data_IF_711356173775
#
_entry.id   IF_711356173775
#
_cell.length_a   1.000
_cell.length_b   1.000
_cell.length_c   1.000
_cell.angle_alpha   90.00
_cell.angle_beta   90.00
_cell.angle_gamma   90.00
#
_symmetry.space_group_name_H-M   'P 1'
#
loop_
_entity.id
_entity.type
_entity.pdbx_description
1 polymer ?
#
# COMPACT_ATOMS: atom_id res chain seq x y z
N UNK A 1 -12.28 2.99 -17.82
CA UNK A 1 -11.24 2.13 -17.19
C UNK A 1 -10.31 3.35 -16.26
N UNK A 2 -10.69 3.55 -15.06
CA UNK A 2 -9.93 4.23 -13.74
C UNK A 2 -8.87 3.32 -13.21
N UNK A 3 -7.72 3.07 -13.63
CA UNK A 3 -6.43 2.87 -12.82
C UNK A 3 -5.85 3.75 -12.12
N UNK A 4 -5.13 3.21 -10.84
CA UNK A 4 -4.23 4.19 -10.34
C UNK A 4 -2.65 3.56 -9.98
N UNK A 5 -1.59 4.21 -10.20
CA UNK A 5 -0.71 3.61 -10.18
C UNK A 5 0.07 4.47 -8.76
N UNK A 6 0.58 3.56 -7.90
CA UNK A 6 1.11 3.97 -6.53
C UNK A 6 2.29 2.77 -6.58
N UNK A 7 3.72 3.87 -6.44
CA UNK A 7 4.67 3.36 -6.85
C UNK A 7 5.85 3.66 -5.55
N UNK A 8 6.68 2.92 -4.74
CA UNK A 8 7.02 2.67 -3.59
C UNK A 8 8.71 1.82 -3.77
N UNK A 9 9.42 2.65 -3.72
CA UNK A 9 10.77 1.58 -3.82
C UNK A 9 10.69 0.68 -4.85
N UNK A 10 10.68 1.18 -6.03
CA UNK A 10 10.39 0.20 -7.25
C UNK A 10 9.25 -1.17 -7.67
N UNK A 11 8.66 -0.69 -6.35
CA UNK A 11 6.77 -1.83 -5.71
C UNK A 11 5.84 -1.01 -6.59
N UNK A 12 5.08 -1.54 -7.58
CA UNK A 12 4.05 -0.99 -8.28
C UNK A 12 2.62 -1.53 -7.22
N UNK A 13 1.72 -0.68 -6.64
CA UNK A 13 0.62 -1.23 -6.45
C UNK A 13 -0.49 -0.34 -7.60
N UNK A 14 -0.87 -1.67 -8.14
CA UNK A 14 -2.28 -0.95 -8.95
C UNK A 14 -3.66 -1.41 -8.48
N UNK A 15 -4.49 -0.15 -8.20
CA UNK A 15 -6.14 0.01 -8.02
C UNK A 15 -6.56 0.38 -8.85
N UNK A 16 -7.83 0.36 -8.70
CA UNK A 16 -8.77 1.16 -9.63
C UNK A 16 -9.84 -0.06 -10.28
N UNK A 17 -11.04 0.69 -10.82
CA UNK A 17 -11.76 -0.32 -11.35
C UNK A 17 -12.16 -0.40 -12.80
N UNK A 18 -12.00 -1.65 -13.12
CA UNK A 18 -12.31 -2.20 -14.42
C UNK A 18 -13.39 -3.15 -14.93
N UNK A 19 -13.80 -3.49 -16.22
CA UNK A 19 -15.09 -4.12 -16.57
C UNK A 19 -14.76 -5.60 -16.59
N UNK A 20 -13.24 -5.86 -16.82
CA UNK A 20 -13.32 -7.43 -16.45
C UNK A 20 -11.61 -7.41 -16.76
N UNK A 21 -11.76 -9.28 -16.39
CA UNK A 21 -10.27 -9.89 -16.41
C UNK A 21 -9.09 -9.51 -17.23
N UNK A 22 -9.30 -9.52 -18.59
CA UNK A 22 -8.54 -8.94 -19.32
C UNK A 22 -8.06 -7.49 -19.36
N UNK A 23 -8.75 -6.46 -18.69
CA UNK A 23 -8.37 -5.33 -18.24
C UNK A 23 -7.30 -5.48 -17.18
N UNK A 24 -7.30 -6.20 -16.37
CA UNK A 24 -6.83 -5.91 -14.95
C UNK A 24 -5.25 -6.79 -15.43
N UNK A 25 -5.76 -7.55 -16.29
CA UNK A 25 -4.30 -8.29 -16.61
C UNK A 25 -3.40 -7.56 -17.32
N UNK A 26 -4.16 -6.77 -18.54
CA UNK A 26 -3.87 -5.87 -19.46
C UNK A 26 -2.64 -4.85 -18.93
N UNK A 27 -2.93 -4.04 -17.42
CA UNK A 27 -3.14 -3.34 -16.83
C UNK A 27 -1.49 -3.86 -16.03
N UNK A 28 -1.89 -5.21 -15.37
CA UNK A 28 -0.07 -5.73 -14.75
C UNK A 28 0.63 -5.37 -16.31
N UNK A 29 0.58 -6.46 -17.15
CA UNK A 29 1.37 -6.50 -18.01
C UNK A 29 2.48 -5.04 -17.95
N UNK A 30 1.53 -3.94 -18.38
CA UNK A 30 2.48 -2.66 -18.93
C UNK A 30 3.06 -2.29 -17.56
N UNK A 31 2.58 -2.70 -16.28
CA UNK A 31 3.21 -2.18 -15.10
C UNK A 31 4.56 -3.08 -14.80
N UNK A 32 4.31 -4.25 -15.53
CA UNK A 32 5.15 -5.09 -15.47
C UNK A 32 6.64 -5.09 -16.24
N UNK A 33 6.30 -4.17 -17.82
CA UNK A 33 7.29 -3.59 -18.87
C UNK A 33 7.94 -2.88 -18.76
N UNK A 34 7.61 -1.51 -17.66
CA UNK A 34 8.95 -0.59 -17.08
C UNK A 34 9.97 -0.95 -16.53
N UNK A 35 10.83 -0.51 -16.69
CA UNK A 35 12.14 -0.46 -16.45
C UNK A 35 12.34 -0.47 -15.20
N UNK A 36 13.10 -1.05 -14.31
CA UNK A 36 13.34 -0.67 -12.86
C UNK A 36 11.82 -1.37 -12.11
N UNK A 37 11.20 -1.63 -12.39
CA UNK A 37 9.72 -2.10 -11.26
C UNK A 37 10.59 -3.70 -11.16
N UNK A 38 10.27 -3.62 -9.76
CA UNK A 38 10.61 -5.00 -8.80
C UNK A 38 9.68 -5.86 -8.81
N UNK A 39 8.63 -5.46 -8.12
CA UNK A 39 7.24 -5.70 -7.76
C UNK A 39 6.13 -5.44 -8.63
N UNK A 40 4.97 -6.32 -8.94
CA UNK A 40 3.75 -5.57 -9.01
C UNK A 40 2.71 -5.93 -8.23
N UNK A 41 2.06 -5.53 -7.57
CA UNK A 41 0.71 -5.90 -6.84
C UNK A 41 -0.34 -5.32 -7.47
N UNK A 42 -1.16 -6.27 -8.31
CA UNK A 42 -2.53 -5.62 -8.61
C UNK A 42 -3.45 -6.07 -7.88
N UNK A 43 -4.32 -5.17 -7.47
CA UNK A 43 -5.57 -4.79 -6.66
C UNK A 43 -6.64 -4.36 -7.35
N UNK A 44 -6.19 -4.50 -8.44
CA UNK A 44 -7.79 -3.46 -9.20
C UNK A 44 -9.15 -4.89 -9.09
N UNK A 45 -9.70 -4.04 -8.94
CA UNK A 45 -11.02 -4.40 -8.91
C UNK A 45 -11.78 -4.54 -9.96
N UNK A 46 -12.44 -5.95 -10.14
CA UNK A 46 -13.17 -6.26 -11.74
C UNK A 46 -14.82 -5.61 -11.13
N UNK A 47 -15.43 -4.71 -11.63
CA UNK A 47 -16.48 -4.02 -11.02
C UNK A 47 -17.26 -3.04 -11.62
N UNK A 48 -17.89 -1.56 -11.14
CA UNK A 48 -18.17 -0.04 -11.64
C UNK A 48 -17.45 0.64 -11.01
N UNK A 49 -16.84 1.66 -11.65
CA UNK A 49 -16.44 2.79 -10.51
C UNK A 49 -17.61 3.63 -9.54
N UNK A 50 -19.11 3.33 -9.90
CA UNK A 50 -19.82 4.29 -9.01
C UNK A 50 -19.95 3.27 -7.54
N UNK A 51 -19.61 2.68 -7.51
CA UNK A 51 -19.31 1.67 -5.71
C UNK A 51 -18.57 2.50 -4.67
N UNK A 52 -17.86 3.07 -5.16
CA UNK A 52 -16.70 4.26 -5.09
C UNK A 52 -16.74 5.81 -4.04
N UNK A 53 -16.48 5.79 -3.22
CA UNK A 53 -16.31 7.37 -2.28
C UNK A 53 -14.85 7.61 -2.04
N UNK A 54 -14.52 8.08 -3.03
CA UNK A 54 -12.91 8.69 -3.25
C UNK A 54 -13.05 9.59 -1.98
N UNK A 55 -13.75 10.28 -1.50
CA UNK A 55 -14.15 11.07 -0.58
C UNK A 55 -13.65 10.51 1.03
N UNK A 56 -14.53 9.97 1.09
CA UNK A 56 -14.01 8.88 2.24
C UNK A 56 -12.50 7.86 2.51
N UNK A 57 -12.13 7.88 1.05
CA UNK A 57 -10.86 7.19 1.28
C UNK A 57 -9.65 8.28 1.40
N UNK A 58 -10.20 9.44 0.81
CA UNK A 58 -8.96 10.43 1.24
C UNK A 58 -9.21 10.93 2.88
N UNK A 59 -10.19 10.71 3.54
CA UNK A 59 -10.55 11.13 4.74
C UNK A 59 -9.40 10.57 5.66
N UNK A 60 -9.68 8.94 5.65
CA UNK A 60 -9.16 7.66 6.06
C UNK A 60 -7.49 7.90 6.19
N UNK A 61 -7.05 8.22 4.51
CA UNK A 61 -5.70 8.53 4.67
C UNK A 61 -5.26 9.78 5.41
N UNK A 62 -5.76 10.49 5.70
CA UNK A 62 -5.10 11.48 6.23
C UNK A 62 -5.63 11.31 7.80
N UNK A 63 -6.79 10.12 7.84
CA UNK A 63 -6.63 10.01 9.49
C UNK A 63 -5.30 8.97 9.80
N UNK A 64 -5.20 8.15 9.07
CA UNK A 64 -3.88 7.25 9.37
C UNK A 64 -2.63 7.41 9.64
N UNK A 65 -2.07 8.74 8.36
CA UNK A 65 -1.46 9.62 8.77
C UNK A 65 -1.37 10.11 9.56
N UNK A 66 -1.98 10.68 10.33
CA UNK A 66 -2.04 11.14 11.52
C UNK A 66 -1.95 10.75 12.39
N UNK A 67 -2.48 9.30 12.63
CA UNK A 67 -1.57 8.73 13.63
C UNK A 67 -0.64 8.17 13.73
N UNK A 68 -0.13 7.58 12.67
CA UNK A 68 1.43 7.15 12.22
C UNK A 68 2.71 7.92 12.85
N UNK A 69 1.93 9.82 12.46
CA UNK A 69 2.93 10.24 13.28
C UNK A 69 3.63 10.13 14.54
N UNK A 70 2.52 9.67 15.28
CA UNK A 70 2.82 9.47 16.67
C UNK A 70 4.19 7.94 16.69
N UNK A 71 5.24 8.76 17.44
CA UNK A 71 6.66 7.65 17.33
C UNK A 71 5.91 6.38 18.13
N UNK A 72 6.10 5.75 17.48
CA UNK A 72 6.15 4.23 18.01
C UNK A 72 7.04 3.02 17.38
N UNK A 73 8.06 3.11 17.89
CA UNK A 73 8.60 2.35 17.07
C UNK A 73 9.31 2.19 15.55
N UNK A 74 8.67 3.18 14.95
CA UNK A 74 8.81 2.93 13.20
C UNK A 74 9.38 4.26 12.93
N UNK A 75 9.85 4.88 11.17
CA UNK A 75 9.66 6.42 11.18
C UNK A 75 8.41 6.05 10.33
N UNK A 76 7.56 7.47 10.53
CA UNK A 76 6.46 7.51 9.28
C UNK A 76 7.01 8.31 7.67
N UNK A 77 7.90 8.63 7.89
CA UNK A 77 8.44 9.00 6.76
C UNK A 77 8.63 7.28 5.89
N UNK A 78 8.97 6.58 6.19
CA UNK A 78 9.25 5.42 5.62
C UNK A 78 7.61 4.43 5.52
N UNK A 79 6.74 5.20 5.36
CA UNK A 79 5.54 3.77 5.02
C UNK A 79 4.54 4.91 3.99
N UNK A 80 4.45 4.67 3.12
CA UNK A 80 2.84 4.75 2.33
C UNK A 80 2.04 4.73 2.63
N UNK A 81 0.86 5.46 2.76
CA UNK A 81 -0.67 4.79 2.74
C UNK A 81 -1.19 5.12 1.85
N UNK A 82 -2.32 4.07 1.31
CA UNK A 82 -3.39 4.65 0.36
C UNK A 82 -4.11 3.90 0.76
N UNK A 83 -5.97 4.50 0.31
CA UNK A 83 -7.10 3.94 0.98
C UNK A 83 -7.87 3.91 -0.35
N UNK A 84 -8.25 3.15 -1.06
CA UNK A 84 -8.75 2.86 -2.12
C UNK A 84 -10.05 1.77 -1.97
N UNK A 85 -11.12 2.30 -2.07
CA UNK A 85 -12.67 2.18 -1.85
C UNK A 85 -13.11 0.93 -0.05
N UNK A 86 -12.32 1.91 0.30
CA UNK A 86 -12.53 1.43 2.05
C UNK A 86 -11.39 0.22 2.17
N UNK A 87 -10.55 0.04 1.42
CA UNK A 87 -9.17 -0.88 1.60
C UNK A 87 -8.28 0.18 2.01
N UNK A 88 -7.16 -0.41 2.89
CA UNK A 88 -6.10 0.60 3.35
C UNK A 88 -4.71 -0.31 2.89
N UNK A 89 -3.80 0.24 1.96
CA UNK A 89 -2.78 -0.57 1.54
C UNK A 89 -1.22 0.45 2.15
N UNK A 90 -0.54 -0.66 2.87
CA UNK A 90 0.38 0.30 3.91
C UNK A 90 1.87 -0.46 3.12
N UNK A 91 2.79 0.40 2.30
CA UNK A 91 4.24 0.09 1.51
C UNK A 91 5.01 0.68 2.47
N UNK A 92 6.19 -0.12 2.29
CA UNK A 92 7.38 0.68 2.99
C UNK A 92 8.69 -0.50 3.03
N UNK A 93 9.46 0.10 3.50
CA UNK A 93 11.15 -0.76 3.67
C UNK A 93 11.05 -0.62 5.18
N UNK A 94 10.29 -2.18 6.11
CA UNK A 94 10.67 -1.81 7.09
C UNK A 94 11.52 -3.42 7.94
N UNK A 95 11.81 -3.15 8.72
CA UNK A 95 12.51 -4.32 10.13
C UNK A 95 11.08 -5.23 10.02
N UNK A 96 10.95 -6.54 10.73
CA UNK A 96 9.88 -7.16 11.09
C UNK A 96 9.32 -6.18 12.32
N UNK A 97 10.15 -5.74 13.13
CA UNK A 97 9.25 -4.71 14.24
C UNK A 97 8.38 -3.95 14.22
N UNK A 98 9.15 -3.11 12.35
CA UNK A 98 8.71 -1.73 12.42
C UNK A 98 7.49 -1.97 11.82
N UNK A 99 7.14 -3.42 11.06
CA UNK A 99 5.81 -3.68 10.27
C UNK A 99 4.90 -4.24 10.93
N UNK A 100 5.39 -4.46 12.40
CA UNK A 100 4.22 -4.76 13.53
C UNK A 100 3.67 -3.31 14.06
N UNK A 101 4.81 -3.03 14.71
CA UNK A 101 4.37 -1.42 15.08
C UNK A 101 3.27 -0.49 13.97
N UNK A 102 3.96 -0.90 12.86
CA UNK A 102 2.97 0.20 11.80
C UNK A 102 1.65 -0.34 11.70
N UNK A 103 1.63 -1.49 11.60
CA UNK A 103 0.33 -2.27 11.33
C UNK A 103 -0.54 -2.45 12.70
N UNK A 104 -0.07 -2.31 13.58
CA UNK A 104 -1.19 -1.83 15.08
C UNK A 104 -1.30 -0.59 14.93
N UNK A 105 -0.33 0.67 14.65
CA UNK A 105 -1.13 1.67 14.93
C UNK A 105 -2.23 1.72 13.47
N UNK A 106 -1.83 1.40 12.55
CA UNK A 106 -3.30 1.63 11.47
C UNK A 106 -4.77 1.10 11.87
N UNK A 107 -4.41 -0.55 12.54
CA UNK A 107 -5.43 -1.06 13.08
C UNK A 107 -6.21 -0.70 14.17
N UNK A 108 -5.69 0.74 15.11
CA UNK A 108 -6.25 1.27 16.06
C UNK A 108 -7.34 2.50 15.43
N UNK A 109 -6.74 2.67 14.31
CA UNK A 109 -7.19 3.62 13.78
C UNK A 109 -8.60 3.84 13.26
N UNK A 110 -9.51 4.49 14.03
CA UNK A 110 -10.73 4.70 13.81
C UNK A 110 -11.45 4.47 12.28
N UNK A 111 -11.97 3.89 11.87
CA UNK A 111 -12.44 3.76 10.43
C UNK A 111 -11.67 2.83 9.14
N UNK A 112 -10.95 2.47 9.92
CA UNK A 112 -10.18 0.86 9.04
C UNK A 112 -10.53 -0.33 9.46
N UNK A 113 -10.81 -0.53 8.03
CA UNK A 113 -11.73 -2.12 7.99
C UNK A 113 -11.06 -3.35 7.94
N UNK A 114 -9.95 -2.80 6.54
CA UNK A 114 -9.24 -4.02 6.21
C UNK A 114 -7.91 -3.28 5.62
N UNK A 115 -6.68 -4.05 5.99
CA UNK A 115 -5.26 -3.21 5.95
C UNK A 115 -4.53 -4.33 4.67
N UNK A 116 -4.31 -3.95 3.91
CA UNK A 116 -3.34 -5.09 3.05
C UNK A 116 -1.74 -4.35 3.35
N UNK A 117 -1.14 -5.13 3.83
CA UNK A 117 0.55 -5.24 3.57
C UNK A 117 1.19 -5.56 2.89
N UNK A 118 1.82 -4.47 2.26
CA UNK A 118 2.90 -4.71 1.05
C UNK A 118 4.04 -4.18 1.38
N UNK A 119 4.54 -4.53 2.98
CA UNK A 119 5.95 -3.94 3.12
C UNK A 119 7.09 -4.94 2.89
N UNK A 120 8.37 -4.36 2.51
CA UNK A 120 9.64 -4.90 1.99
C UNK A 120 10.26 -5.24 3.35
N UNK A 121 10.43 -6.25 3.56
CA UNK A 121 11.64 -6.51 4.82
C UNK A 121 12.74 -5.89 4.78
N UNK A 122 12.92 -5.42 5.62
CA UNK A 122 14.47 -4.44 5.66
C UNK A 122 15.08 -5.29 6.74
N UNK A 123 16.28 -5.64 6.02
CA UNK A 123 17.41 -6.34 7.28
C UNK A 123 18.52 -5.34 7.74
N UNK A 124 18.82 -4.80 8.72
CA UNK A 124 19.82 -3.84 9.33
C UNK A 124 21.00 -4.94 8.64
N UNK A 125 22.01 -4.25 8.28
CA UNK A 125 23.37 -4.34 7.92
C UNK A 125 24.52 -5.01 9.18
N UNK A 126 24.35 -4.37 9.88
CA UNK A 126 24.75 -4.62 11.44
C UNK A 126 24.32 -6.32 11.33
N UNK A 127 23.11 -6.68 11.44
CA UNK A 127 22.68 -7.98 11.74
C UNK A 127 23.54 -9.18 10.90
N UNK A 128 23.70 -8.39 9.89
CA UNK A 128 24.12 -9.74 8.81
C UNK A 128 26.27 -9.62 9.42
N UNK A 129 26.92 -9.15 10.42
CA UNK A 129 28.31 -9.15 10.55
C UNK A 129 28.53 -10.12 12.10
N UNK A 130 27.22 -10.98 12.23
CA UNK A 130 27.80 -11.74 12.91
C UNK A 130 29.04 -12.59 12.34
N UNK A 131 29.78 -12.96 13.67
CA UNK A 131 31.33 -13.68 13.23
C UNK A 131 30.71 -15.08 13.72
#
# INVERSE_FOLDING_TARGET
VNVKTVSYNRNVLLLGVVPNQEAKDFAERVARSQTAVNNVYNHITIGQARDFNAAQDTWLTSKIRTMLLKPQGYNPNQVKITTFNGVTYAQGVLTPDEQAAVSAQISTTLGVQKVVTLYETFVPATSSVSP
#
